data_IF_608490878441
#
_entry.id   IF_608490878441
#
_cell.length_a   1.000
_cell.length_b   1.000
_cell.length_c   1.000
_cell.angle_alpha   90.00
_cell.angle_beta   90.00
_cell.angle_gamma   90.00
#
_symmetry.space_group_name_H-M   'P 1'
#
loop_
_entity.id
_entity.type
_entity.pdbx_description
1 polymer ?
#
# COMPACT_ATOMS: atom_id res chain seq x y z
N UNK A 1 -20.71 7.72 -55.08
CA UNK A 1 -19.98 8.37 -54.18
C UNK A 1 -18.51 8.25 -54.21
N UNK A 2 -17.90 9.01 -53.68
CA UNK A 2 -15.88 9.21 -53.73
C UNK A 2 -15.58 9.93 -52.47
N UNK A 3 -15.61 8.21 -51.64
CA UNK A 3 -14.96 8.46 -50.76
C UNK A 3 -13.45 8.67 -50.40
N UNK A 4 -12.70 8.48 -51.32
CA UNK A 4 -10.96 8.58 -51.67
C UNK A 4 -10.70 7.37 -50.79
N UNK A 5 -10.53 7.11 -49.56
CA UNK A 5 -9.65 5.83 -48.79
C UNK A 5 -10.62 4.99 -48.03
N UNK A 6 -10.91 3.69 -48.72
CA UNK A 6 -11.20 2.49 -47.77
C UNK A 6 -11.12 2.43 -45.87
N UNK A 7 -9.52 3.32 -45.69
CA UNK A 7 -8.99 3.52 -44.14
C UNK A 7 -10.00 4.58 -43.57
N UNK A 8 -11.08 5.49 -44.03
CA UNK A 8 -11.41 6.78 -43.41
C UNK A 8 -12.18 6.40 -42.49
N UNK A 9 -12.26 7.12 -41.43
CA UNK A 9 -12.91 7.17 -40.13
C UNK A 9 -14.47 6.36 -40.24
N UNK A 10 -15.30 6.84 -41.41
CA UNK A 10 -16.52 6.53 -41.89
C UNK A 10 -16.26 4.98 -41.99
N UNK A 11 -15.50 3.92 -42.51
CA UNK A 11 -15.39 2.61 -42.60
C UNK A 11 -15.34 1.97 -41.41
N UNK A 12 -15.90 0.71 -41.56
CA UNK A 12 -15.21 -0.42 -40.70
C UNK A 12 -14.36 -0.99 -40.55
N UNK A 13 -13.18 -0.71 -39.11
CA UNK A 13 -11.93 -1.11 -39.27
C UNK A 13 -11.11 0.24 -40.32
N UNK A 14 -11.97 1.72 -40.23
CA UNK A 14 -11.48 2.58 -40.71
C UNK A 14 -10.58 3.31 -39.46
N UNK A 15 -9.85 4.36 -39.64
CA UNK A 15 -8.99 5.17 -38.62
C UNK A 15 -10.40 5.95 -37.84
N UNK A 16 -9.63 5.85 -36.27
CA UNK A 16 -10.02 6.46 -35.21
C UNK A 16 -9.91 7.97 -35.45
N UNK A 17 -10.82 8.49 -35.27
CA UNK A 17 -10.64 10.12 -35.35
C UNK A 17 -10.19 10.69 -33.88
N UNK A 18 -11.12 10.20 -32.86
CA UNK A 18 -10.51 10.75 -31.55
C UNK A 18 -9.69 9.76 -30.78
N UNK A 19 -8.37 9.17 -31.20
CA UNK A 19 -7.81 8.08 -30.72
C UNK A 19 -7.58 8.80 -29.33
N UNK A 20 -7.65 7.18 -28.06
CA UNK A 20 -6.83 7.86 -26.63
C UNK A 20 -5.66 8.25 -26.84
N UNK A 21 -5.14 9.58 -26.17
CA UNK A 21 -4.10 10.26 -25.96
C UNK A 21 -3.83 10.05 -24.31
N UNK A 22 -2.50 9.67 -23.94
CA UNK A 22 -1.81 9.50 -23.02
C UNK A 22 -1.98 11.35 -22.20
N UNK A 23 -3.13 10.68 -20.89
CA UNK A 23 -3.45 11.85 -20.31
C UNK A 23 -3.09 11.83 -18.64
N UNK A 24 -2.39 13.00 -18.08
CA UNK A 24 -1.77 13.21 -17.12
C UNK A 24 -2.86 13.37 -15.96
N UNK A 25 -3.34 12.15 -14.74
CA UNK A 25 -4.71 12.36 -14.28
C UNK A 25 -4.22 12.89 -12.77
N UNK A 26 -2.85 13.53 -12.78
CA UNK A 26 -2.32 13.80 -11.47
C UNK A 26 -2.92 15.50 -11.11
N UNK A 27 -3.18 15.55 -10.18
CA UNK A 27 -3.06 17.33 -9.56
C UNK A 27 -2.52 17.49 -8.34
N UNK A 28 -1.74 18.75 -7.95
CA UNK A 28 -1.17 18.85 -6.35
C UNK A 28 -2.22 19.65 -5.77
N UNK A 29 -1.53 18.45 -4.23
CA UNK A 29 -2.57 18.81 -3.30
C UNK A 29 -1.90 19.41 -1.90
N UNK A 30 -2.14 19.84 -1.01
CA UNK A 30 -1.45 20.92 -0.15
C UNK A 30 -0.97 19.61 0.81
N UNK A 31 0.48 19.95 1.41
CA UNK A 31 0.77 18.81 2.41
C UNK A 31 0.24 19.00 3.39
N UNK A 32 -0.57 19.70 4.17
CA UNK A 32 -1.36 19.52 5.24
C UNK A 32 -3.14 19.14 5.26
N UNK A 33 -2.91 18.94 3.71
CA UNK A 33 -4.31 18.25 3.39
C UNK A 33 -4.36 16.77 3.16
N UNK A 34 -2.65 16.30 2.94
CA UNK A 34 -2.41 15.13 2.91
C UNK A 34 -2.12 14.30 4.09
N UNK A 35 -1.89 15.30 5.13
CA UNK A 35 -1.33 14.33 6.66
C UNK A 35 -2.81 14.66 7.00
N UNK A 36 -3.73 15.17 6.92
CA UNK A 36 -5.24 15.58 7.51
C UNK A 36 -5.99 14.51 7.25
N UNK A 37 -5.78 13.85 5.88
CA UNK A 37 -6.44 12.81 5.52
C UNK A 37 -5.84 11.25 5.76
N UNK A 38 -4.42 11.45 6.33
CA UNK A 38 -3.62 10.05 6.42
C UNK A 38 -4.60 9.89 8.19
N UNK A 39 -4.18 10.62 8.73
CA UNK A 39 -5.27 10.97 10.32
C UNK A 39 -5.84 10.48 10.53
N UNK A 40 -6.82 11.06 9.75
CA UNK A 40 -8.36 10.91 9.61
C UNK A 40 -8.45 9.16 8.55
N UNK A 41 -8.15 8.97 7.93
CA UNK A 41 -8.45 7.54 7.66
C UNK A 41 -7.93 6.63 8.98
N UNK A 42 -6.97 6.48 9.45
CA UNK A 42 -5.99 6.35 11.00
C UNK A 42 -7.03 5.76 11.98
N UNK A 43 -7.63 7.44 12.14
CA UNK A 43 -8.47 7.09 13.36
C UNK A 43 -9.76 6.69 13.01
N UNK A 44 -10.55 6.56 11.59
CA UNK A 44 -11.76 5.95 11.24
C UNK A 44 -11.41 4.45 11.86
N UNK A 45 -9.75 3.59 11.52
CA UNK A 45 -9.70 2.65 11.59
C UNK A 45 -9.72 1.93 12.98
N UNK A 46 -8.89 2.97 13.91
CA UNK A 46 -9.21 2.33 15.36
C UNK A 46 -10.64 2.86 15.66
N UNK A 47 -11.38 3.55 15.15
CA UNK A 47 -13.09 3.44 15.70
C UNK A 47 -13.51 2.37 15.32
N UNK A 48 -13.01 1.87 14.53
CA UNK A 48 -13.86 0.41 14.04
C UNK A 48 -13.64 -0.16 14.66
N UNK A 49 -12.49 -0.59 15.59
CA UNK A 49 -11.62 -1.80 16.12
C UNK A 49 -10.61 -2.61 15.39
N UNK A 50 -11.00 -1.96 14.01
CA UNK A 50 -10.23 -2.74 12.51
C UNK A 50 -8.60 -2.24 12.69
N UNK A 51 -7.83 -2.04 14.24
CA UNK A 51 -6.28 -1.43 13.61
C UNK A 51 -5.81 -2.48 15.09
N UNK A 52 -4.76 -2.97 14.47
CA UNK A 52 -3.95 -3.93 15.59
C UNK A 52 -2.54 -3.51 15.63
N UNK A 53 -1.90 -3.45 16.50
CA UNK A 53 -0.58 -3.47 16.75
C UNK A 53 0.34 -4.43 17.47
N UNK A 54 0.99 -4.84 16.70
CA UNK A 54 1.93 -5.96 17.31
C UNK A 54 3.52 -5.96 17.35
N UNK A 55 4.29 -6.33 18.56
CA UNK A 55 5.30 -6.21 19.00
C UNK A 55 6.17 -6.26 17.63
N UNK A 56 6.45 -7.01 17.43
CA UNK A 56 7.29 -7.74 16.46
C UNK A 56 6.81 -8.91 15.34
N UNK A 57 7.07 -8.38 13.85
CA UNK A 57 7.21 -9.34 12.52
C UNK A 57 8.17 -10.03 12.11
N UNK A 58 9.04 -10.58 13.04
CA UNK A 58 10.34 -11.47 12.66
C UNK A 58 9.87 -12.81 11.98
N UNK A 59 10.42 -13.35 11.01
CA UNK A 59 10.11 -14.85 11.05
C UNK A 59 11.35 -15.43 10.39
N UNK A 60 12.19 -16.42 10.79
CA UNK A 60 13.65 -16.71 10.12
C UNK A 60 13.82 -17.12 8.65
N UNK A 61 12.52 -17.84 8.47
CA UNK A 61 11.99 -18.13 7.00
C UNK A 61 11.08 -17.84 6.34
N UNK A 62 11.37 -17.46 4.85
CA UNK A 62 10.37 -16.64 3.81
C UNK A 62 9.30 -17.92 3.84
N UNK A 63 8.27 -18.06 4.28
CA UNK A 63 6.86 -19.16 4.14
C UNK A 63 5.75 -18.27 4.32
N UNK A 64 4.89 -18.52 3.91
CA UNK A 64 3.03 -17.47 3.52
C UNK A 64 2.81 -18.42 4.69
N UNK A 65 3.15 -19.57 5.29
CA UNK A 65 2.69 -20.48 6.27
C UNK A 65 2.55 -19.51 7.54
N UNK A 66 3.72 -18.70 7.81
CA UNK A 66 3.82 -18.06 9.12
C UNK A 66 2.58 -16.81 9.34
N UNK A 67 2.74 -16.19 7.75
CA UNK A 67 1.92 -14.74 8.02
C UNK A 67 0.39 -15.38 7.70
N UNK A 68 0.06 -16.56 7.60
CA UNK A 68 -1.32 -16.88 7.53
C UNK A 68 -1.62 -17.33 9.27
N UNK A 69 -0.56 -18.00 9.53
CA UNK A 69 -1.01 -18.17 10.80
C UNK A 69 -1.44 -16.99 11.81
N UNK A 70 -0.59 -15.77 11.57
CA UNK A 70 -0.85 -14.62 12.64
C UNK A 70 -2.20 -14.00 11.79
N UNK A 71 -2.10 -14.49 10.49
CA UNK A 71 -3.15 -13.53 10.14
C UNK A 71 -4.41 -14.59 10.61
N UNK A 72 -4.68 -15.45 10.83
CA UNK A 72 -5.71 -16.41 11.87
C UNK A 72 -5.97 -16.15 12.99
N UNK A 73 -4.85 -15.99 13.88
CA UNK A 73 -4.91 -15.66 15.06
C UNK A 73 -5.91 -14.37 15.47
N UNK A 74 -5.19 -12.98 14.66
CA UNK A 74 -6.04 -12.11 14.35
C UNK A 74 -7.39 -11.78 13.91
N UNK A 75 -7.68 -13.46 13.20
CA UNK A 75 -9.14 -13.15 13.06
C UNK A 75 -9.42 -12.35 11.51
N UNK A 76 -8.30 -11.87 10.69
CA UNK A 76 -8.38 -11.15 9.79
C UNK A 76 -8.10 -11.58 8.10
N UNK A 77 -9.03 -11.26 7.17
CA UNK A 77 -8.89 -12.03 5.90
C UNK A 77 -8.40 -10.81 5.00
N UNK A 78 -8.80 -9.60 5.39
CA UNK A 78 -7.94 -8.76 4.28
C UNK A 78 -6.89 -7.50 5.16
N UNK A 79 -5.77 -7.70 5.15
CA UNK A 79 -5.10 -6.88 6.00
C UNK A 79 -4.13 -6.33 5.08
N UNK A 80 -3.83 -4.85 5.69
CA UNK A 80 -2.67 -3.86 5.27
C UNK A 80 -1.66 -4.25 6.25
N UNK A 81 -0.30 -5.07 6.11
CA UNK A 81 0.30 -4.79 7.12
C UNK A 81 1.50 -3.97 6.86
N UNK A 82 1.67 -3.34 8.15
CA UNK A 82 3.04 -2.11 8.09
C UNK A 82 3.90 -2.17 8.50
N UNK A 83 5.04 -1.87 7.82
CA UNK A 83 6.42 -2.45 8.44
C UNK A 83 7.38 -1.42 8.98
N UNK A 84 8.17 -1.26 9.73
CA UNK A 84 9.37 -0.15 9.83
C UNK A 84 9.56 0.06 9.27
N UNK A 85 9.86 1.46 8.49
CA UNK A 85 10.40 2.40 7.52
C UNK A 85 12.05 2.57 7.54
N UNK A 86 12.98 2.43 6.57
CA UNK A 86 14.36 2.76 6.97
C UNK A 86 14.52 4.19 7.42
N UNK A 87 15.25 4.27 8.64
CA UNK A 87 15.68 5.67 9.32
C UNK A 87 17.18 6.26 8.55
N UNK A 88 16.90 7.60 8.25
CA UNK A 88 17.87 7.88 7.53
C UNK A 88 19.22 8.17 7.95
N UNK A 89 19.51 7.96 9.48
CA UNK A 89 20.76 8.68 10.13
C UNK A 89 21.84 6.91 10.89
N UNK A 90 20.93 5.91 10.04
CA UNK A 90 21.48 4.44 10.95
C UNK A 90 21.45 3.53 9.80
N UNK A 91 22.20 3.47 9.07
CA UNK A 91 22.90 2.57 7.56
C UNK A 91 22.77 1.44 8.17
N UNK A 92 23.80 0.81 9.13
CA UNK A 92 23.97 -0.13 9.31
C UNK A 92 22.52 -1.48 10.31
N UNK A 93 21.67 -0.57 11.08
CA UNK A 93 20.35 -0.91 11.51
C UNK A 93 19.14 -1.07 10.26
N UNK A 94 19.74 0.10 9.54
CA UNK A 94 18.54 -0.10 8.37
C UNK A 94 18.97 -1.34 7.28
N UNK A 95 20.09 -2.23 6.89
CA UNK A 95 20.31 -3.20 6.16
C UNK A 95 19.41 -4.33 6.97
N UNK A 96 19.86 -4.73 8.71
CA UNK A 96 18.83 -5.24 8.97
C UNK A 96 17.41 -5.21 9.23
N UNK A 97 16.61 -4.61 9.46
CA UNK A 97 15.41 -3.43 9.44
C UNK A 97 15.24 -4.37 7.71
N UNK A 98 16.02 -3.83 6.78
CA UNK A 98 15.15 -4.38 5.07
C UNK A 98 15.38 -5.50 4.93
N UNK A 99 15.85 -6.15 5.49
CA UNK A 99 16.41 -8.05 5.75
C UNK A 99 14.97 -8.84 6.43
N UNK A 100 14.74 -8.00 7.52
CA UNK A 100 13.98 -8.64 8.21
C UNK A 100 12.14 -8.55 7.32
N UNK A 101 12.25 -7.10 6.71
CA UNK A 101 11.28 -6.37 6.17
C UNK A 101 11.09 -7.80 5.03
N UNK A 102 12.17 -7.63 4.07
CA UNK A 102 12.18 -8.70 2.99
C UNK A 102 11.18 -9.85 3.40
N UNK A 103 11.77 -10.44 4.08
CA UNK A 103 11.45 -11.83 4.78
C UNK A 103 9.62 -12.10 4.70
N UNK A 104 8.90 -10.80 6.02
CA UNK A 104 7.95 -10.31 5.52
C UNK A 104 7.15 -10.27 4.56
N UNK A 105 8.08 -9.51 3.89
CA UNK A 105 7.00 -9.28 2.20
C UNK A 105 7.26 -10.21 1.37
N UNK A 106 7.98 -10.82 1.19
CA UNK A 106 8.06 -12.10 0.45
C UNK A 106 7.26 -13.10 0.73
N UNK A 107 6.89 -13.55 2.23
CA UNK A 107 6.06 -14.46 2.87
C UNK A 107 4.84 -13.68 2.33
N UNK A 108 4.70 -12.78 2.53
CA UNK A 108 2.70 -12.38 2.67
C UNK A 108 2.44 -11.89 1.18
N UNK A 109 3.58 -11.72 0.19
CA UNK A 109 3.19 -11.46 -1.31
C UNK A 109 2.35 -11.76 -2.03
N UNK A 110 2.17 -13.24 -1.62
CA UNK A 110 1.50 -14.40 -2.38
C UNK A 110 0.04 -14.78 -1.63
N UNK A 111 -0.56 -13.94 -0.61
CA UNK A 111 -1.58 -14.13 -0.18
C UNK A 111 -2.27 -13.11 -0.71
N UNK A 112 -4.14 -13.41 -1.08
CA UNK A 112 -4.84 -12.73 -1.30
C UNK A 112 -5.85 -11.73 -0.04
N UNK A 113 -5.50 -10.36 -0.97
CA UNK A 113 -6.23 -9.44 0.01
C UNK A 113 -5.10 -9.12 1.44
N UNK A 114 -4.17 -9.14 0.86
CA UNK A 114 -3.26 -9.18 1.96
C UNK A 114 -2.08 -8.36 0.92
N UNK A 115 -1.75 -6.59 1.41
CA UNK A 115 -0.36 -6.33 1.06
C UNK A 115 0.26 -5.52 2.20
N UNK A 116 1.91 -5.53 2.16
CA UNK A 116 2.45 -4.99 2.66
C UNK A 116 3.36 -3.78 2.74
N UNK A 117 3.56 -2.57 3.40
CA UNK A 117 3.63 -1.43 2.95
C UNK A 117 4.56 -0.85 3.99
N UNK A 118 5.92 -0.16 4.05
CA UNK A 118 6.66 0.54 5.02
C UNK A 118 5.62 1.56 5.41
N UNK A 119 6.27 1.92 6.83
CA UNK A 119 5.67 3.14 7.31
C UNK A 119 5.70 4.68 6.26
N UNK A 120 6.78 4.48 5.55
CA UNK A 120 6.69 5.82 4.49
C UNK A 120 5.78 5.69 3.35
N UNK A 121 5.36 4.51 2.95
CA UNK A 121 4.74 4.15 2.46
C UNK A 121 3.08 4.25 2.34
N UNK A 122 2.74 4.30 3.52
CA UNK A 122 1.32 4.63 3.76
C UNK A 122 0.75 5.89 3.05
N UNK A 123 -0.83 5.58 2.65
CA UNK A 123 -1.61 5.86 1.73
C UNK A 123 -2.41 5.92 2.19
N UNK A 124 -3.77 7.31 1.97
CA UNK A 124 -5.06 6.78 2.54
C UNK A 124 -6.03 5.97 1.70
N UNK A 125 -5.85 5.56 0.27
CA UNK A 125 -6.02 4.32 -0.43
C UNK A 125 -5.72 3.26 -0.26
N UNK A 126 -5.19 2.60 0.39
CA UNK A 126 -4.44 1.05 0.89
C UNK A 126 -5.13 1.16 2.56
N UNK A 127 -4.82 2.13 3.33
CA UNK A 127 -6.01 2.09 4.50
C UNK A 127 -7.09 1.69 4.19
N UNK A 128 -7.95 2.25 3.39
CA UNK A 128 -9.55 2.51 3.32
C UNK A 128 -9.95 1.27 2.56
N UNK A 129 -8.38 0.86 1.36
CA UNK A 129 -9.25 -0.80 0.50
C UNK A 129 -9.18 -1.62 1.45
N UNK A 130 -7.96 -2.05 2.18
CA UNK A 130 -8.28 -2.96 3.22
C UNK A 130 -8.45 -2.99 4.69
N UNK A 131 -9.57 -3.83 4.74
CA UNK A 131 -10.45 -4.16 6.04
C UNK A 131 -10.14 -4.04 7.24
N UNK A 132 -8.77 -4.20 7.65
CA UNK A 132 -7.83 -4.26 8.76
C UNK A 132 -6.44 -3.80 8.83
N UNK A 133 -5.79 -2.66 9.16
CA UNK A 133 -4.53 -2.22 9.75
C UNK A 133 -3.85 -3.18 10.94
N UNK A 134 -2.98 -3.49 10.21
CA UNK A 134 -1.52 -4.53 11.01
C UNK A 134 -0.39 -3.39 11.38
N UNK A 135 0.22 -3.13 12.37
CA UNK A 135 1.53 -2.22 12.29
C UNK A 135 2.14 -2.70 13.24
N UNK A 136 3.48 -2.94 12.77
CA UNK A 136 4.29 -2.82 13.97
C UNK A 136 4.67 -2.05 14.64
N UNK A 137 4.96 -1.87 15.95
CA UNK A 137 5.21 -0.82 17.32
C UNK A 137 6.17 0.03 16.45
N UNK A 138 7.28 -0.38 16.55
CA UNK A 138 8.06 0.48 15.97
C UNK A 138 7.74 1.66 14.74
N UNK A 139 7.04 1.25 13.87
CA UNK A 139 6.29 1.65 12.42
C UNK A 139 5.72 2.64 13.04
N UNK A 140 4.86 2.83 14.71
CA UNK A 140 3.95 3.30 14.86
C UNK A 140 4.36 4.90 15.76
N UNK A 141 5.74 4.80 15.99
CA UNK A 141 6.29 5.81 16.16
C UNK A 141 7.09 6.50 15.51
N UNK A 142 7.01 6.07 14.19
CA UNK A 142 7.24 6.51 12.87
C UNK A 142 6.52 7.39 12.61
N UNK A 143 5.13 6.90 12.20
CA UNK A 143 4.48 7.69 12.06
C UNK A 143 3.59 8.58 12.74
N UNK A 144 3.98 8.43 14.00
CA UNK A 144 3.49 9.81 14.80
C UNK A 144 4.95 11.11 14.61
N UNK A 145 5.81 10.72 14.87
CA UNK A 145 7.04 11.89 14.28
C UNK A 145 6.96 12.29 12.90
N UNK A 146 6.61 11.62 11.89
CA UNK A 146 6.04 12.28 10.63
C UNK A 146 4.62 13.14 10.58
N UNK A 147 3.62 12.45 11.45
CA UNK A 147 2.82 13.05 11.07
C UNK A 147 2.06 14.19 12.64
N UNK A 148 2.78 14.24 13.48
CA UNK A 148 2.42 14.42 15.28
C UNK A 148 2.10 16.17 14.72
#
# INVERSE_FOLDING_TARGET
ARQGSTRSPQWTGGGVVFAPTPRDYSFKMNKKEKAAAIKSALTSKVNEGKFFVVEDLAFDEIKTKNVVNVLKALDVNKALIVLEGKKKDEEKVAEDIAAANNTVLCSAKNIEGVRTVTSAEINVYDILKYDTVVIVKNAVERIEEVYA
#
